data_IF_554644999975
#
_entry.id   IF_554644999975
#
_cell.length_a   1.000
_cell.length_b   1.000
_cell.length_c   1.000
_cell.angle_alpha   90.00
_cell.angle_beta   90.00
_cell.angle_gamma   90.00
#
_symmetry.space_group_name_H-M   'P 1'
#
loop_
_entity.id
_entity.type
_entity.pdbx_description
1 polymer ?
#
# COMPACT_ATOMS: atom_id res chain seq x y z
N UNK A 1 57.99 -18.39 -9.61
CA UNK A 1 58.42 -17.31 -9.19
C UNK A 1 56.83 -16.66 -9.79
N UNK A 2 56.39 -16.60 -10.77
CA UNK A 2 54.99 -16.22 -11.40
C UNK A 2 53.81 -16.73 -11.16
N UNK A 3 53.88 -18.64 -10.92
CA UNK A 3 52.62 -19.26 -10.26
C UNK A 3 52.56 -18.86 -8.72
N UNK A 4 53.82 -18.41 -7.75
CA UNK A 4 53.42 -18.22 -6.38
C UNK A 4 53.24 -16.46 -5.92
N UNK A 5 53.45 -16.08 -7.33
CA UNK A 5 52.59 -14.63 -7.23
C UNK A 5 51.11 -14.69 -7.39
N UNK A 6 50.82 -15.60 -8.50
CA UNK A 6 49.25 -15.64 -8.63
C UNK A 6 48.29 -16.24 -7.67
N UNK A 7 49.28 -17.21 -6.85
CA UNK A 7 48.64 -17.83 -5.94
C UNK A 7 48.52 -16.75 -4.44
N UNK A 8 49.08 -15.92 -4.24
CA UNK A 8 49.27 -15.34 -3.23
C UNK A 8 48.20 -14.48 -3.40
N UNK A 9 47.67 -13.34 -4.89
CA UNK A 9 47.05 -12.38 -5.01
C UNK A 9 45.63 -13.47 -5.06
N UNK A 10 45.45 -14.53 -5.65
CA UNK A 10 44.04 -15.21 -4.80
C UNK A 10 43.69 -15.53 -3.70
N UNK A 11 44.77 -15.83 -2.29
CA UNK A 11 44.48 -15.83 -1.67
C UNK A 11 43.71 -14.30 -0.65
N UNK A 12 44.99 -13.17 -1.46
CA UNK A 12 44.37 -11.78 -0.72
C UNK A 12 43.17 -11.99 -0.98
N UNK A 13 42.70 -11.89 -2.11
CA UNK A 13 41.49 -11.84 -2.90
C UNK A 13 40.07 -12.36 -1.68
N UNK A 14 40.82 -13.55 -1.62
CA UNK A 14 39.68 -14.24 -1.18
C UNK A 14 39.47 -13.94 0.84
N UNK A 15 40.50 -13.43 1.28
CA UNK A 15 40.33 -12.69 2.43
C UNK A 15 39.56 -11.38 2.56
N UNK A 16 39.46 -10.55 1.62
CA UNK A 16 38.66 -9.51 1.58
C UNK A 16 37.40 -9.68 1.54
N UNK A 17 36.96 -10.72 0.84
CA UNK A 17 35.59 -10.94 0.86
C UNK A 17 34.57 -11.62 2.05
N UNK A 18 35.60 -12.03 3.27
CA UNK A 18 34.85 -11.62 4.74
C UNK A 18 34.39 -10.94 5.56
N UNK A 19 34.55 -9.73 5.65
CA UNK A 19 34.63 -8.79 5.93
C UNK A 19 33.47 -7.69 6.14
N UNK A 20 32.72 -8.16 5.23
CA UNK A 20 31.06 -7.72 5.14
C UNK A 20 29.61 -8.12 5.83
N UNK A 21 29.70 -8.94 6.59
CA UNK A 21 28.94 -9.13 8.14
C UNK A 21 28.86 -8.08 9.26
N UNK A 22 28.77 -6.80 9.73
CA UNK A 22 28.46 -6.43 10.53
C UNK A 22 27.18 -6.39 10.59
N UNK A 23 27.01 -7.81 12.24
CA UNK A 23 25.70 -8.15 12.97
C UNK A 23 24.45 -6.36 13.48
N UNK A 24 23.39 -6.81 12.86
CA UNK A 24 22.21 -6.03 13.70
C UNK A 24 22.00 -7.35 14.62
N UNK A 25 22.05 -6.66 16.04
CA UNK A 25 21.27 -7.16 16.82
C UNK A 25 19.97 -6.38 17.39
N UNK A 26 19.55 -7.41 17.19
CA UNK A 26 18.03 -6.61 17.95
C UNK A 26 18.40 -6.90 19.47
N UNK A 27 17.78 -5.45 19.98
CA UNK A 27 17.81 -5.31 21.52
C UNK A 27 16.73 -5.49 22.05
N UNK A 28 16.78 -6.24 23.09
CA UNK A 28 15.25 -6.60 23.79
C UNK A 28 15.14 -5.08 24.85
N UNK A 29 14.30 -4.28 23.81
CA UNK A 29 13.58 -3.46 25.01
C UNK A 29 12.44 -3.75 25.64
N UNK A 30 11.91 -4.32 26.85
CA UNK A 30 11.80 -3.65 27.42
C UNK A 30 10.95 -2.44 27.90
N UNK A 31 9.98 -2.32 27.22
CA UNK A 31 8.98 -1.14 27.80
C UNK A 31 7.31 -1.67 28.20
N UNK A 32 7.72 -2.87 28.79
CA UNK A 32 6.27 -3.25 29.81
C UNK A 32 6.49 -1.67 31.06
N UNK A 33 5.92 -0.36 30.29
CA UNK A 33 5.19 0.50 31.01
C UNK A 33 3.71 1.14 30.50
N UNK A 34 2.99 0.39 31.85
CA UNK A 34 1.82 1.26 31.92
C UNK A 34 1.53 2.41 31.95
N UNK A 35 0.81 3.39 31.72
CA UNK A 35 -0.17 4.29 31.65
C UNK A 35 0.56 5.91 30.51
N UNK A 36 -0.84 5.67 29.77
CA UNK A 36 -0.30 6.79 28.89
C UNK A 36 -1.57 7.35 27.61
N UNK A 37 -3.06 6.84 28.36
CA UNK A 37 -3.81 6.85 27.65
C UNK A 37 -4.61 8.39 27.56
N UNK A 38 -3.54 9.06 26.91
CA UNK A 38 -4.18 10.49 26.19
C UNK A 38 -5.14 10.11 25.32
N UNK A 39 -6.71 9.86 25.91
CA UNK A 39 -7.92 10.27 24.82
C UNK A 39 -7.99 11.99 24.61
N UNK A 40 -6.98 11.98 23.63
CA UNK A 40 -7.84 12.98 22.77
C UNK A 40 -8.96 12.78 22.35
N UNK A 41 -10.02 13.78 22.22
CA UNK A 41 -11.01 13.72 21.83
C UNK A 41 -11.19 14.00 20.59
N UNK A 42 -11.75 12.72 19.29
CA UNK A 42 -12.07 13.06 18.50
C UNK A 42 -12.57 14.09 18.11
N UNK A 43 -11.99 14.61 17.57
CA UNK A 43 -12.98 15.78 17.01
C UNK A 43 -14.66 15.35 16.23
N UNK A 44 -15.62 15.04 16.48
CA UNK A 44 -16.96 14.95 15.83
C UNK A 44 -16.61 15.26 13.90
N UNK A 45 -16.86 14.19 13.46
CA UNK A 45 -17.33 14.16 12.17
C UNK A 45 -17.87 15.42 11.90
N UNK A 46 -17.38 16.61 11.42
CA UNK A 46 -17.61 17.60 10.95
C UNK A 46 -18.32 17.79 9.22
N UNK A 47 -19.23 17.60 9.27
CA UNK A 47 -20.37 17.02 7.94
C UNK A 47 -20.49 18.18 6.76
N UNK A 48 -19.31 18.40 6.63
CA UNK A 48 -19.28 18.79 5.57
C UNK A 48 -19.19 18.01 4.45
N UNK A 49 -19.83 16.69 4.30
CA UNK A 49 -19.80 15.73 3.16
C UNK A 49 -19.84 16.53 2.32
N UNK A 50 -19.02 16.68 1.46
CA UNK A 50 -19.08 16.13 -0.64
C UNK A 50 -20.65 15.30 -0.44
N UNK A 51 -21.91 15.08 -0.86
CA UNK A 51 -22.32 14.63 -1.13
C UNK A 51 -22.13 13.69 -2.18
N UNK A 52 -21.93 12.58 -2.23
CA UNK A 52 -21.93 11.83 -3.53
C UNK A 52 -22.64 11.81 -4.09
N UNK A 53 -22.73 12.04 -5.14
CA UNK A 53 -24.17 11.86 -6.60
C UNK A 53 -24.36 10.91 -6.39
N UNK A 54 -25.90 10.24 -6.69
CA UNK A 54 -27.04 8.92 -6.60
C UNK A 54 -25.67 8.21 -7.46
N UNK A 55 -25.38 6.78 -7.36
CA UNK A 55 -25.09 5.85 -8.38
C UNK A 55 -23.31 6.01 -8.68
N UNK A 56 -22.61 7.69 -7.98
CA UNK A 56 -20.80 7.70 -7.96
C UNK A 56 -20.65 7.31 -6.82
N UNK A 57 -19.48 6.89 -7.35
CA UNK A 57 -18.18 6.73 -6.07
C UNK A 57 -17.68 7.77 -5.47
N UNK A 58 -17.75 8.36 -4.83
CA UNK A 58 -16.59 9.25 -4.19
C UNK A 58 -15.12 9.03 -3.44
N UNK A 59 -14.49 9.91 -3.79
CA UNK A 59 -13.34 9.51 -3.65
C UNK A 59 -12.71 10.66 -2.70
N UNK A 60 -13.63 11.58 -2.44
CA UNK A 60 -12.86 12.93 -1.49
C UNK A 60 -12.83 12.83 -0.41
N UNK A 61 -11.64 13.16 -0.07
CA UNK A 61 -10.71 13.21 1.32
C UNK A 61 -10.75 14.49 2.07
N UNK A 62 -10.52 14.28 3.21
CA UNK A 62 -9.58 15.87 3.64
C UNK A 62 -7.89 14.65 5.01
N UNK A 63 -8.49 13.79 5.78
CA UNK A 63 -7.92 13.20 6.22
C UNK A 63 -7.71 11.56 5.77
N UNK A 64 -6.73 10.60 6.20
CA UNK A 64 -6.41 9.30 5.84
C UNK A 64 -7.43 8.33 6.48
N UNK A 65 -8.53 9.15 7.49
CA UNK A 65 -9.22 8.32 8.07
C UNK A 65 -10.71 8.52 7.17
N UNK A 66 -10.83 9.16 6.51
CA UNK A 66 -11.73 9.52 5.55
C UNK A 66 -12.17 8.54 4.44
N UNK A 67 -10.93 7.69 4.41
CA UNK A 67 -10.42 6.79 3.09
C UNK A 67 -10.54 5.22 3.77
N UNK A 68 -11.44 4.22 3.11
CA UNK A 68 -11.64 2.76 3.49
C UNK A 68 -11.35 2.21 1.74
N UNK A 69 -10.82 0.88 1.79
CA UNK A 69 -10.74 -0.03 0.68
C UNK A 69 -12.36 -0.73 0.78
N UNK A 70 -12.73 -0.33 -0.51
CA UNK A 70 -14.16 -1.01 -0.58
C UNK A 70 -14.24 -1.50 -2.16
N UNK A 71 -14.65 -2.21 -1.83
CA UNK A 71 -15.29 -2.89 -3.50
C UNK A 71 -16.22 -1.64 -4.13
N UNK A 72 -15.54 -1.38 -5.50
CA UNK A 72 -16.47 -0.93 -6.75
C UNK A 72 -16.76 -1.58 -7.62
N UNK A 73 -16.49 -2.32 -7.69
CA UNK A 73 -16.93 -3.72 -9.40
C UNK A 73 -16.13 -2.82 -10.04
N UNK A 74 -15.42 -3.90 -10.68
CA UNK A 74 -15.54 -3.75 -12.74
C UNK A 74 -15.57 -5.17 -13.50
N UNK A 75 -15.77 -5.04 -14.85
CA UNK A 75 -16.23 -6.03 -15.78
C UNK A 75 -15.57 -7.78 -15.24
N UNK A 76 -14.45 -7.50 -14.76
CA UNK A 76 -13.28 -8.51 -13.90
C UNK A 76 -14.26 -9.31 -12.71
N UNK A 77 -15.01 -8.69 -11.84
CA UNK A 77 -15.49 -8.97 -10.57
C UNK A 77 -14.82 -8.09 -9.52
N UNK A 78 -14.64 -8.53 -8.31
CA UNK A 78 -14.39 -8.00 -7.46
C UNK A 78 -13.05 -6.96 -7.81
N UNK A 79 -13.38 -5.62 -7.37
CA UNK A 79 -12.47 -4.20 -7.89
C UNK A 79 -12.22 -3.53 -6.21
N UNK A 80 -11.45 -3.57 -5.28
CA UNK A 80 -10.75 -3.22 -4.58
C UNK A 80 -10.59 -1.70 -4.84
N UNK A 81 -10.99 -1.08 -4.08
CA UNK A 81 -10.39 0.61 -4.32
C UNK A 81 -10.30 1.73 -3.18
N UNK A 82 -9.35 2.26 -2.57
CA UNK A 82 -9.19 3.36 -1.72
C UNK A 82 -10.55 4.27 -2.34
N UNK A 83 -11.52 4.75 -1.17
CA UNK A 83 -12.75 5.75 -1.66
C UNK A 83 -13.26 6.12 -0.26
N UNK A 84 -14.09 7.12 -0.36
CA UNK A 84 -14.03 8.07 0.84
C UNK A 84 -15.40 6.86 2.00
N UNK A 85 -14.75 6.48 2.91
CA UNK A 85 -15.40 5.69 3.89
C UNK A 85 -17.17 5.38 3.90
N UNK A 86 -17.06 6.86 3.62
CA UNK A 86 -19.06 7.05 3.73
C UNK A 86 -20.05 7.24 1.98
N UNK A 87 -18.82 6.62 1.46
CA UNK A 87 -19.35 6.65 -0.26
C UNK A 87 -20.13 5.17 -0.68
N UNK A 88 -20.87 5.45 -1.19
CA UNK A 88 -21.65 4.05 -1.27
C UNK A 88 -21.08 3.40 -2.64
N UNK A 89 -21.11 1.99 -2.58
CA UNK A 89 -20.29 1.07 -3.85
C UNK A 89 -21.65 0.48 -4.77
N UNK A 90 -21.38 0.24 -5.49
CA UNK A 90 -22.20 -0.30 -6.62
C UNK A 90 -21.55 -1.89 -7.21
N UNK A 91 -21.33 -2.83 -7.10
CA UNK A 91 -20.48 -3.62 -7.45
C UNK A 91 -21.30 -4.71 -7.97
N UNK A 92 -23.01 -4.99 -8.24
CA UNK A 92 -23.75 -5.74 -8.11
C UNK A 92 -24.40 -4.99 -9.29
N UNK A 93 -24.29 -3.67 -9.09
CA UNK A 93 -24.87 -3.03 -10.28
C UNK A 93 -23.73 -3.13 -12.13
N UNK A 94 -22.54 -2.86 -11.48
CA UNK A 94 -21.43 -3.11 -12.38
C UNK A 94 -21.21 -4.25 -12.91
N UNK A 95 -21.52 -5.65 -12.26
CA UNK A 95 -21.82 -6.74 -12.14
C UNK A 95 -22.75 -6.93 -13.14
N UNK A 96 -23.63 -6.49 -13.03
CA UNK A 96 -25.29 -6.83 -14.12
C UNK A 96 -25.21 -6.08 -15.40
N UNK A 97 -24.18 -4.85 -15.28
CA UNK A 97 -24.30 -4.36 -16.60
C UNK A 97 -23.01 -4.60 -17.79
N UNK A 98 -21.72 -5.42 -16.63
CA UNK A 98 -21.23 -6.48 -17.58
C UNK A 98 -21.24 -7.43 -18.36
N UNK A 99 -22.65 -8.46 -17.70
CA UNK A 99 -23.23 -9.18 -18.02
C UNK A 99 -23.71 -9.20 -19.41
N UNK A 100 -24.70 -7.93 -19.32
CA UNK A 100 -25.27 -7.37 -20.31
C UNK A 100 -24.55 -6.92 -21.22
N UNK A 101 -23.76 -6.39 -21.41
CA UNK A 101 -22.57 -6.24 -22.30
C UNK A 101 -21.78 -7.38 -22.92
N UNK A 102 -21.94 -8.70 -22.45
CA UNK A 102 -20.86 -9.88 -22.71
C UNK A 102 -19.37 -9.29 -22.04
N UNK A 103 -18.70 -8.38 -21.26
CA UNK A 103 -17.59 -8.10 -21.14
C UNK A 103 -16.89 -8.41 -19.80
N UNK A 104 -17.79 -9.47 -19.41
CA UNK A 104 -16.91 -10.22 -18.10
C UNK A 104 -15.91 -10.85 -17.98
N UNK A 105 -14.92 -10.61 -17.31
CA UNK A 105 -13.78 -11.76 -17.58
C UNK A 105 -12.99 -12.11 -15.97
N UNK A 106 -11.91 -12.46 -16.17
CA UNK A 106 -11.39 -12.79 -14.50
C UNK A 106 -10.34 -11.69 -14.69
N UNK A 107 -9.49 -11.19 -13.69
CA UNK A 107 -8.86 -10.04 -13.64
C UNK A 107 -8.05 -10.32 -12.28
N UNK A 108 -6.88 -10.58 -11.86
CA UNK A 108 -5.35 -10.30 -10.87
C UNK A 108 -5.59 -8.93 -10.20
N UNK A 109 -6.26 -8.60 -9.21
CA UNK A 109 -5.83 -7.19 -8.76
C UNK A 109 -5.16 -7.53 -7.62
N UNK A 110 -4.47 -6.63 -7.11
CA UNK A 110 -3.62 -6.55 -5.97
C UNK A 110 -4.14 -6.10 -4.68
N UNK A 111 -3.92 -6.96 -3.62
CA UNK A 111 -4.82 -6.31 -2.41
C UNK A 111 -3.97 -5.15 -2.09
N UNK A 112 -5.20 -3.89 -1.55
CA UNK A 112 -5.09 -3.07 -1.26
C UNK A 112 -4.44 -3.00 0.54
N UNK A 113 -3.28 -2.58 1.08
CA UNK A 113 -3.55 -3.06 2.47
C UNK A 113 -3.78 -1.94 3.49
N UNK A 114 -3.84 -0.45 2.79
CA UNK A 114 -4.20 1.17 3.04
C UNK A 114 -4.27 2.15 2.31
N UNK A 115 -4.94 2.94 2.96
CA UNK A 115 -5.88 4.06 2.43
C UNK A 115 -4.95 5.32 2.96
N UNK A 116 -4.84 6.45 1.86
CA UNK A 116 -4.68 7.50 2.40
C UNK A 116 -5.18 8.89 1.90
N UNK A 117 -5.38 9.80 2.27
CA UNK A 117 -6.13 11.57 1.14
C UNK A 117 -4.70 11.99 0.66
N UNK A 118 -4.46 11.70 -0.31
CA UNK A 118 -3.75 12.68 -1.56
C UNK A 118 -4.30 13.65 -2.05
N UNK A 119 -4.09 14.99 -2.34
CA UNK A 119 -4.75 16.22 -2.58
C UNK A 119 -5.82 16.17 -2.60
N UNK A 120 -6.60 15.62 -1.29
CA UNK A 120 -8.31 15.69 -1.14
C UNK A 120 -8.91 14.53 -1.95
N UNK A 121 -7.77 13.39 -2.44
CA UNK A 121 -8.42 12.48 -2.89
C UNK A 121 -8.15 11.17 -2.34
N UNK A 122 -8.94 10.21 -2.06
CA UNK A 122 -8.87 8.93 -1.62
C UNK A 122 -7.76 8.03 -2.56
N UNK A 123 -6.51 7.66 -2.56
CA UNK A 123 -5.68 6.63 -3.03
C UNK A 123 -4.49 5.80 -2.05
N UNK A 124 -4.76 4.59 -2.55
CA UNK A 124 -3.57 3.69 -1.96
C UNK A 124 -2.89 4.00 -1.50
N UNK A 125 -2.08 3.80 -0.03
CA UNK A 125 -0.83 4.15 0.34
C UNK A 125 0.30 2.97 -0.35
N UNK A 126 0.76 3.38 -1.49
CA UNK A 126 2.47 2.79 -1.82
C UNK A 126 3.24 1.71 -0.93
N UNK A 127 2.34 1.01 -0.56
CA UNK A 127 3.66 0.53 0.69
C UNK A 127 4.05 -0.93 -0.57
N UNK A 128 5.47 -0.48 -0.59
CA UNK A 128 6.31 -1.61 -1.68
C UNK A 128 5.03 -2.83 -2.29
N UNK A 129 4.60 -2.47 -2.99
CA UNK A 129 3.99 -3.74 -4.58
C UNK A 129 3.90 -3.12 -5.80
N UNK A 130 5.08 -3.05 -6.52
CA UNK A 130 5.00 -2.91 -8.11
C UNK A 130 5.95 -1.82 -8.41
N UNK A 131 7.23 -2.27 -8.43
CA UNK A 131 8.22 -1.48 -10.02
C UNK A 131 9.10 -0.25 -9.15
N UNK A 132 9.91 -0.28 -8.66
CA UNK A 132 11.10 0.80 -8.81
C UNK A 132 11.64 0.71 -10.25
N UNK A 133 11.04 1.52 -10.82
CA UNK A 133 11.65 2.89 -11.97
C UNK A 133 12.48 3.71 -11.60
N UNK A 134 13.43 3.16 -11.27
CA UNK A 134 14.59 4.33 -11.17
C UNK A 134 15.02 3.64 -12.65
N UNK A 135 14.52 5.49 -13.44
CA UNK A 135 14.74 5.51 -14.31
C UNK A 135 15.70 6.83 -14.03
N UNK A 136 16.94 6.02 -14.10
CA UNK A 136 18.37 7.07 -14.02
C UNK A 136 18.75 7.29 -15.46
N UNK A 137 18.65 8.27 -16.11
CA UNK A 137 19.63 8.55 -17.09
C UNK A 137 20.40 9.33 -16.70
#
# INVERSE_FOLDING_TARGET
>A
MRTALLAAIAILMLALALSACAASRPGPDDRLLLGGSSAQPSPAPSSNMVKAKPGEVDYSCKVDADCAVKDVGNCCGYYPQCVNADSPTFPDQVKAECAREGRSSICGFPSIESCQCVQGRCAAKTGMQGGEQEITQ
#
